data_IF_829444372353
#
_entry.id   IF_829444372353
#
_cell.length_a   1.000
_cell.length_b   1.000
_cell.length_c   1.000
_cell.angle_alpha   90.00
_cell.angle_beta   90.00
_cell.angle_gamma   90.00
#
_symmetry.space_group_name_H-M   'P 1'
#
loop_
_entity.id
_entity.type
_entity.pdbx_description
1 polymer ?
#
# COMPACT_ATOMS: atom_id res chain seq x y z
N UNK A 1 40.24 -9.54 1.38
CA UNK A 1 39.18 -10.43 2.18
C UNK A 1 38.03 -9.78 2.75
N UNK A 2 37.13 -9.00 2.20
CA UNK A 2 36.30 -8.20 2.75
C UNK A 2 35.01 -9.19 3.35
N UNK A 3 34.12 -9.02 4.46
CA UNK A 3 33.35 -9.90 4.98
C UNK A 3 32.00 -9.60 4.27
N UNK A 4 31.54 -10.54 3.63
CA UNK A 4 29.62 -10.93 3.23
C UNK A 4 28.63 -10.54 4.10
N UNK A 5 28.48 -9.71 4.92
CA UNK A 5 27.86 -9.76 6.09
C UNK A 5 26.04 -9.85 5.19
N UNK A 6 25.71 -11.01 4.84
CA UNK A 6 24.18 -10.68 4.54
C UNK A 6 23.29 -10.20 5.21
N UNK A 7 22.72 -8.88 5.18
CA UNK A 7 21.25 -8.80 5.78
C UNK A 7 20.38 -9.18 5.00
N UNK A 8 19.72 -9.93 5.83
CA UNK A 8 18.36 -10.27 5.52
C UNK A 8 17.32 -9.37 5.37
N UNK A 9 16.42 -9.61 4.18
CA UNK A 9 15.22 -8.56 3.91
C UNK A 9 14.23 -8.55 5.09
N UNK A 10 14.23 -9.03 6.16
CA UNK A 10 13.05 -9.84 6.58
C UNK A 10 12.57 -8.42 7.92
N UNK A 11 13.39 -7.17 8.54
CA UNK A 11 13.30 -6.79 9.82
C UNK A 11 13.04 -5.54 9.79
N UNK A 12 13.12 -4.80 8.77
CA UNK A 12 13.23 -3.12 7.97
C UNK A 12 12.89 -2.68 6.95
N UNK A 13 11.54 -2.57 6.90
CA UNK A 13 10.89 -1.92 5.47
C UNK A 13 10.57 -0.90 5.89
N UNK A 14 10.76 0.37 6.91
CA UNK A 14 10.98 2.11 6.62
C UNK A 14 12.38 1.91 5.85
N UNK A 15 11.62 1.83 4.50
CA UNK A 15 12.79 3.29 3.49
C UNK A 15 12.32 4.67 3.58
N UNK A 16 12.56 5.52 4.50
CA UNK A 16 12.49 6.78 4.12
C UNK A 16 12.79 6.88 2.70
N UNK A 17 11.97 7.33 2.02
CA UNK A 17 12.10 7.94 0.64
C UNK A 17 12.58 9.31 0.59
N UNK A 18 13.68 9.67 1.63
CA UNK A 18 14.16 11.19 1.66
C UNK A 18 15.12 11.20 0.98
N UNK A 19 16.05 10.03 0.23
CA UNK A 19 17.13 9.95 -0.47
C UNK A 19 17.36 9.41 -1.64
N UNK A 20 16.14 9.34 -2.63
CA UNK A 20 15.47 9.21 -4.02
C UNK A 20 15.86 10.37 -4.91
N UNK A 21 15.67 11.77 -4.39
CA UNK A 21 15.86 13.01 -5.36
C UNK A 21 16.70 13.97 -4.92
N UNK A 22 18.58 13.60 -5.60
CA UNK A 22 19.66 13.91 -5.57
C UNK A 22 19.87 15.63 -6.39
N UNK A 23 18.48 16.57 -6.46
CA UNK A 23 18.38 17.53 -7.33
C UNK A 23 17.30 18.53 -7.62
N UNK A 24 16.86 18.59 -5.81
CA UNK A 24 15.96 20.20 -5.66
C UNK A 24 15.97 20.65 -4.53
N UNK A 25 17.24 21.21 -4.48
CA UNK A 25 17.32 22.42 -3.93
C UNK A 25 16.67 24.20 -4.73
N UNK A 26 15.57 23.69 -3.94
CA UNK A 26 15.04 25.37 -4.78
C UNK A 26 13.46 25.19 -4.05
N UNK A 27 13.10 25.30 -3.03
CA UNK A 27 11.69 26.11 -2.30
C UNK A 27 10.52 25.55 -2.95
N UNK A 28 10.02 24.88 -1.78
CA UNK A 28 8.13 24.07 -1.99
C UNK A 28 8.48 22.81 -1.20
N UNK A 29 7.13 22.87 -0.16
CA UNK A 29 7.40 21.92 0.73
C UNK A 29 6.72 20.34 0.25
N UNK A 30 7.65 19.46 1.21
CA UNK A 30 7.20 18.01 1.77
C UNK A 30 6.49 17.16 1.13
N UNK A 31 7.25 16.43 0.15
CA UNK A 31 6.64 14.64 0.30
C UNK A 31 6.30 14.49 1.07
N UNK A 32 5.26 13.98 1.79
CA UNK A 32 4.43 13.40 2.62
C UNK A 32 4.48 12.01 2.52
N UNK A 33 4.91 10.90 3.17
CA UNK A 33 4.20 9.53 3.43
C UNK A 33 4.12 9.06 4.93
N UNK A 34 3.00 8.71 5.39
CA UNK A 34 2.70 8.37 6.60
C UNK A 34 2.79 6.72 6.63
N UNK A 35 3.43 6.37 7.72
CA UNK A 35 3.21 4.79 8.04
C UNK A 35 2.45 4.70 9.35
N UNK A 36 1.39 4.10 9.24
CA UNK A 36 0.63 3.70 10.88
C UNK A 36 1.29 2.49 11.24
N UNK A 37 1.66 2.88 12.57
CA UNK A 37 2.21 1.43 12.94
C UNK A 37 0.90 0.20 13.45
N UNK A 38 1.53 -0.44 12.91
CA UNK A 38 0.73 -2.45 12.95
C UNK A 38 1.66 -3.17 13.72
N UNK A 39 1.74 -3.26 14.54
CA UNK A 39 2.50 -3.94 15.50
C UNK A 39 3.16 -5.36 15.08
N UNK A 40 4.05 -5.84 14.84
CA UNK A 40 5.06 -6.80 13.92
C UNK A 40 4.90 -8.10 14.98
N UNK A 41 3.32 -8.14 14.54
CA UNK A 41 3.22 -9.91 14.73
C UNK A 41 3.60 -10.26 13.46
N UNK A 42 4.24 -12.11 13.92
CA UNK A 42 4.92 -12.49 12.96
C UNK A 42 4.46 -13.45 12.09
N UNK A 43 3.42 -12.47 11.03
CA UNK A 43 2.69 -13.39 9.96
C UNK A 43 3.08 -14.45 9.64
N UNK A 44 2.21 -15.94 10.35
CA UNK A 44 2.30 -16.91 10.22
C UNK A 44 1.61 -17.65 8.68
N UNK A 45 1.28 -16.63 7.90
CA UNK A 45 0.51 -17.74 7.25
C UNK A 45 -0.78 -17.77 6.89
N UNK A 46 -1.29 -17.46 8.46
CA UNK A 46 -2.86 -18.38 8.60
C UNK A 46 -3.76 -17.14 9.30
N UNK A 47 -4.63 -17.68 8.53
CA UNK A 47 -6.16 -16.49 8.01
C UNK A 47 -6.83 -16.72 9.42
N UNK A 48 -6.92 -15.48 10.06
CA UNK A 48 -7.96 -15.46 11.24
C UNK A 48 -9.67 -15.58 10.85
N UNK A 49 -10.37 -15.56 12.39
CA UNK A 49 -11.32 -15.91 11.89
C UNK A 49 -12.44 -14.62 11.28
N UNK A 50 -11.79 -13.30 11.09
CA UNK A 50 -12.58 -12.66 10.82
C UNK A 50 -11.76 -12.80 9.13
N UNK A 51 -10.66 -12.66 8.51
CA UNK A 51 -10.22 -12.88 7.19
C UNK A 51 -10.77 -13.70 6.28
N UNK A 52 -11.24 -15.41 7.67
CA UNK A 52 -11.98 -16.46 6.92
C UNK A 52 -13.24 -15.89 6.30
N UNK A 53 -13.93 -15.06 7.42
CA UNK A 53 -15.35 -14.72 6.78
C UNK A 53 -15.15 -13.47 5.81
N UNK A 54 -14.47 -12.86 5.53
CA UNK A 54 -14.27 -11.35 5.43
C UNK A 54 -13.54 -12.07 3.59
N UNK A 55 -13.13 -13.15 3.23
CA UNK A 55 -12.46 -14.01 2.18
C UNK A 55 -12.89 -15.26 1.63
N UNK A 56 -13.99 -15.22 2.43
CA UNK A 56 -14.73 -16.83 1.97
C UNK A 56 -15.29 -17.11 0.28
N UNK A 57 -15.67 -16.04 0.00
CA UNK A 57 -15.88 -16.29 -1.28
C UNK A 57 -14.56 -16.28 -2.74
N UNK A 58 -13.74 -15.83 -2.00
CA UNK A 58 -12.36 -16.15 -2.64
C UNK A 58 -11.59 -17.27 -2.69
N UNK A 59 -12.01 -17.59 -1.23
CA UNK A 59 -11.07 -19.26 -0.85
C UNK A 59 -11.95 -20.16 -1.38
N UNK A 60 -13.23 -19.68 -1.91
CA UNK A 60 -13.88 -21.30 -2.41
C UNK A 60 -13.12 -21.05 -3.88
N UNK A 61 -12.80 -20.09 -4.47
CA UNK A 61 -12.17 -20.13 -5.71
C UNK A 61 -11.16 -21.10 -6.09
N UNK A 62 -10.96 -21.91 -6.91
CA UNK A 62 -10.40 -23.09 -7.16
C UNK A 62 -8.89 -22.64 -7.19
N UNK A 63 -8.43 -21.92 -8.07
CA UNK A 63 -7.81 -21.26 -8.00
C UNK A 63 -6.79 -20.42 -7.51
N UNK A 64 -7.52 -20.32 -6.19
CA UNK A 64 -7.23 -18.96 -4.88
C UNK A 64 -6.91 -20.10 -4.30
N UNK A 65 -7.74 -20.35 -3.38
CA UNK A 65 -8.06 -21.40 -2.04
C UNK A 65 -7.50 -20.72 -0.81
N UNK A 66 -7.97 -21.69 0.18
CA UNK A 66 -7.17 -21.53 1.62
C UNK A 66 -5.34 -20.51 1.30
N UNK A 67 -4.88 -21.45 0.38
CA UNK A 67 -3.33 -20.82 0.39
C UNK A 67 -3.23 -20.22 -0.31
N UNK A 68 -4.06 -19.48 -1.60
CA UNK A 68 -3.67 -18.32 -2.45
C UNK A 68 -3.90 -17.25 -1.72
N UNK A 69 -5.07 -17.39 -1.02
CA UNK A 69 -5.69 -15.79 0.27
C UNK A 69 -4.56 -16.11 1.17
N UNK A 70 -3.89 -17.22 1.62
CA UNK A 70 -2.17 -16.76 2.78
C UNK A 70 -1.58 -16.34 1.67
N UNK A 71 -1.43 -16.50 0.68
CA UNK A 71 -0.05 -15.86 0.09
C UNK A 71 -0.50 -14.88 -0.75
N UNK A 72 -1.91 -14.28 -0.99
CA UNK A 72 -2.34 -12.68 -1.07
C UNK A 72 -1.81 -11.86 0.40
N UNK A 73 -2.36 -12.13 1.63
CA UNK A 73 -1.83 -11.72 2.90
C UNK A 73 -0.41 -11.59 3.38
N UNK A 74 0.69 -12.78 2.72
CA UNK A 74 2.15 -12.65 2.97
C UNK A 74 2.35 -11.69 1.65
N UNK A 75 1.82 -11.17 0.47
CA UNK A 75 2.80 -10.45 -0.25
C UNK A 75 2.75 -8.67 0.27
N UNK A 76 3.56 -8.23 -0.81
CA UNK A 76 3.96 -6.81 -0.83
C UNK A 76 4.23 -6.47 -2.10
N UNK A 77 3.45 -5.59 -2.34
CA UNK A 77 3.38 -4.77 -3.54
C UNK A 77 3.31 -3.64 -3.31
N UNK A 78 4.20 -2.25 -4.55
CA UNK A 78 4.68 -1.92 -4.61
C UNK A 78 3.57 -0.85 -5.53
N UNK A 79 2.34 0.07 -5.72
CA UNK A 79 1.85 1.02 -6.51
C UNK A 79 2.67 2.26 -6.73
N UNK A 80 3.02 2.76 -7.99
CA UNK A 80 2.91 3.86 -8.20
C UNK A 80 2.39 4.35 -8.96
N UNK A 81 2.30 5.72 -9.13
CA UNK A 81 0.66 6.72 -9.10
C UNK A 81 -0.96 6.12 -8.13
N UNK A 82 -1.07 7.01 -7.86
CA UNK A 82 -2.77 6.98 -6.89
C UNK A 82 -3.68 7.66 -6.98
N UNK A 83 -3.41 8.15 -8.89
CA UNK A 83 -4.41 8.79 -9.98
C UNK A 83 -5.25 7.33 -10.67
N UNK A 84 -5.64 7.84 -11.61
CA UNK A 84 -6.54 7.27 -12.53
C UNK A 84 -6.59 5.53 -12.52
N UNK A 85 -5.55 4.87 -12.98
CA UNK A 85 -5.36 3.81 -12.74
C UNK A 85 -4.97 3.38 -11.65
N UNK A 86 -3.88 3.69 -10.62
CA UNK A 86 -3.74 3.55 -9.53
C UNK A 86 -4.61 3.29 -8.62
N UNK A 87 -5.59 4.68 -8.64
CA UNK A 87 -7.09 4.12 -7.94
C UNK A 87 -7.51 2.71 -7.83
N UNK A 88 -7.93 2.25 -9.27
CA UNK A 88 -8.41 0.76 -8.96
C UNK A 88 -7.97 0.05 -8.58
N UNK A 89 -6.92 -0.07 -8.86
CA UNK A 89 -5.78 -1.05 -8.47
C UNK A 89 -5.16 -1.28 -7.06
N UNK A 90 -5.28 -0.16 -6.21
CA UNK A 90 -5.02 0.09 -4.83
C UNK A 90 -6.27 -0.99 -4.52
N UNK A 91 -7.20 -0.15 -4.33
CA UNK A 91 -8.80 -0.36 -3.99
C UNK A 91 -9.00 -2.10 -4.15
N UNK A 92 -8.82 -2.61 -5.43
CA UNK A 92 -8.80 -3.97 -5.60
C UNK A 92 -7.79 -4.93 -4.57
N UNK A 93 -6.15 -4.59 -4.67
CA UNK A 93 -5.43 -4.90 -4.43
C UNK A 93 -5.82 -5.42 -2.30
N UNK A 94 -6.12 -4.16 -1.92
CA UNK A 94 -6.72 -3.86 -0.88
C UNK A 94 -7.84 -5.11 -0.29
N UNK A 95 -9.28 -5.10 -1.50
CA UNK A 95 -9.61 -5.97 -1.09
C UNK A 95 -9.52 -7.03 -1.56
N UNK A 96 -8.65 -7.85 -2.25
CA UNK A 96 -8.38 -9.16 -2.09
C UNK A 96 -7.00 -9.32 -1.33
N UNK A 97 -7.02 -8.52 -0.08
CA UNK A 97 -6.06 -8.88 1.03
C UNK A 97 -4.83 -9.33 1.03
N UNK A 98 -4.23 -8.59 0.08
CA UNK A 98 -2.75 -8.10 -0.02
C UNK A 98 -2.28 -7.53 1.34
N UNK A 99 -1.40 -8.10 2.31
CA UNK A 99 -1.08 -7.44 3.04
C UNK A 99 0.12 -6.51 3.84
N UNK A 100 0.36 -6.47 2.55
CA UNK A 100 1.31 -4.61 2.32
C UNK A 100 1.45 -4.16 0.86
N UNK A 101 0.95 -2.76 1.04
CA UNK A 101 0.49 -2.29 -0.09
C UNK A 101 1.63 -0.66 0.05
N UNK A 102 2.64 -0.93 -0.82
CA UNK A 102 3.25 0.55 -0.86
C UNK A 102 2.39 1.45 -1.76
N UNK A 103 2.64 2.78 -1.49
CA UNK A 103 2.04 3.71 -2.73
C UNK A 103 2.95 5.13 -2.69
N UNK A 104 3.30 5.39 -4.11
CA UNK A 104 4.09 6.32 -3.98
C UNK A 104 3.36 7.67 -5.37
N UNK A 105 3.19 8.92 -4.55
CA UNK A 105 2.59 9.53 -5.92
C UNK A 105 3.22 10.99 -5.24
N UNK A 106 3.25 11.95 -5.91
CA UNK A 106 3.59 13.21 -6.10
C UNK A 106 2.86 14.37 -5.67
N UNK A 107 1.69 13.96 -6.30
CA UNK A 107 0.27 14.97 -6.20
C UNK A 107 -0.25 14.81 -5.16
N UNK A 108 -0.83 16.33 -4.69
CA UNK A 108 -2.23 16.19 -4.14
C UNK A 108 -3.30 16.41 -5.09
N UNK A 109 -4.75 15.64 -4.36
CA UNK A 109 -5.62 15.37 -4.84
C UNK A 109 -6.46 16.52 -5.14
N UNK A 110 -7.08 16.81 -6.33
CA UNK A 110 -7.53 17.79 -6.99
C UNK A 110 -9.12 17.76 -7.87
N UNK A 111 -9.82 18.40 -7.44
CA UNK A 111 -11.40 18.37 -8.29
C UNK A 111 -11.30 17.84 -9.31
N UNK A 112 -10.74 18.51 -10.40
CA UNK A 112 -10.53 18.14 -11.70
C UNK A 112 -10.29 16.29 -12.07
N UNK A 113 -9.81 15.93 -11.19
CA UNK A 113 -9.76 13.98 -11.05
C UNK A 113 -10.20 13.86 -11.06
N UNK A 114 -11.60 14.04 -9.84
CA UNK A 114 -12.20 12.64 -8.79
C UNK A 114 -13.15 11.97 -9.82
N UNK A 115 -13.27 12.61 -10.84
CA UNK A 115 -14.14 12.01 -12.28
C UNK A 115 -13.53 10.77 -12.77
N UNK A 116 -12.65 10.33 -12.09
CA UNK A 116 -11.35 9.26 -12.58
C UNK A 116 -10.59 8.59 -11.87
N UNK A 117 -10.34 9.30 -10.24
CA UNK A 117 -9.52 8.80 -9.48
C UNK A 117 -10.69 8.94 -7.99
N UNK A 118 -11.67 7.14 -8.29
CA UNK A 118 -12.23 7.03 -7.33
C UNK A 118 -12.05 6.63 -6.07
N UNK A 119 -11.26 6.28 -5.37
CA UNK A 119 -10.56 6.28 -4.26
C UNK A 119 -10.21 7.69 -3.58
N UNK A 120 -10.32 8.92 -3.72
CA UNK A 120 -10.40 10.32 -3.37
C UNK A 120 -11.88 10.32 -3.37
N UNK A 121 -12.29 12.05 -2.57
CA UNK A 121 -13.71 12.09 -2.55
C UNK A 121 -13.19 13.95 -2.44
N UNK A 122 -14.16 14.73 -2.64
CA UNK A 122 -14.39 16.12 -2.54
C UNK A 122 -13.55 16.46 -1.20
N UNK A 123 -14.05 15.98 0.07
CA UNK A 123 -13.48 16.38 1.31
C UNK A 123 -11.98 16.52 1.48
N UNK A 124 -11.00 15.31 0.97
CA UNK A 124 -9.70 15.59 0.34
C UNK A 124 -9.19 16.47 -0.18
N UNK A 125 -9.67 17.32 -1.22
CA UNK A 125 -9.20 18.12 -2.18
C UNK A 125 -7.94 18.91 -1.53
N UNK A 126 -6.98 18.81 -2.24
CA UNK A 126 -5.52 19.58 -1.38
C UNK A 126 -4.53 18.82 -0.45
N UNK A 127 -5.29 17.44 -0.23
CA UNK A 127 -4.27 16.37 0.82
C UNK A 127 -3.42 15.72 -0.68
N UNK A 128 -2.28 15.18 0.13
CA UNK A 128 -1.32 14.55 -0.42
C UNK A 128 -2.22 12.89 -0.88
N UNK A 129 -2.00 12.87 -2.09
CA UNK A 129 -2.87 11.61 -2.67
C UNK A 129 -2.29 10.04 -2.31
N UNK A 130 -1.69 10.17 -1.65
CA UNK A 130 -0.61 8.98 -0.83
C UNK A 130 -1.52 8.53 0.21
N UNK A 131 -1.61 10.01 1.08
CA UNK A 131 -1.93 9.77 2.39
C UNK A 131 -3.68 9.79 2.28
N UNK A 132 -4.57 10.92 1.55
CA UNK A 132 -6.16 10.01 1.09
C UNK A 132 -6.06 8.84 0.72
N UNK A 133 -5.31 8.15 -0.01
CA UNK A 133 -5.42 6.79 -0.54
C UNK A 133 -5.00 5.68 0.41
N UNK A 134 -4.40 6.04 1.39
CA UNK A 134 -3.69 5.11 2.44
C UNK A 134 -5.26 4.92 3.29
N UNK A 135 -5.88 6.61 3.74
CA UNK A 135 -6.85 6.36 4.95
C UNK A 135 -8.15 5.43 4.11
N UNK A 136 -8.46 5.47 2.37
CA UNK A 136 -9.35 4.97 2.11
C UNK A 136 -9.41 3.60 2.38
N UNK A 137 -7.90 2.96 1.79
CA UNK A 137 -7.61 1.22 1.92
C UNK A 137 -7.56 0.53 3.24
N UNK A 138 -7.55 1.37 4.09
CA UNK A 138 -7.29 0.87 5.90
C UNK A 138 -8.38 0.75 6.17
N UNK A 139 -9.60 1.36 5.88
CA UNK A 139 -10.72 1.89 6.53
C UNK A 139 -11.65 0.43 6.42
#
# INVERSE_FOLDING_TARGET
MIPKSGHRFSDKIMLQYNDLCPRQRRRGSICSAKYLEAAADVDTGMLTSEELERYARHIVLREVGGPGQAALKAARVLVIGAGGLGAPALMYLAAAGVGTLGIVDDDAVSLSNLQRQIIHATPDVGRPKVESAADRIHA
#
